data_IF_434261147455
#
_entry.id   IF_434261147455
#
_cell.length_a   1.000
_cell.length_b   1.000
_cell.length_c   1.000
_cell.angle_alpha   90.00
_cell.angle_beta   90.00
_cell.angle_gamma   90.00
#
_symmetry.space_group_name_H-M   'P 1'
#
loop_
_entity.id
_entity.type
_entity.pdbx_description
1 polymer ?
#
# COMPACT_ATOMS: atom_id res chain seq x y z
N UNK A 1 -10.20 3.53 -2.02
CA UNK A 1 -11.57 3.78 -1.43
C UNK A 1 -11.69 2.46 -1.14
N UNK A 2 -11.74 1.55 -1.95
CA UNK A 2 -12.32 -0.40 -1.21
C UNK A 2 -10.96 -0.84 0.05
N UNK A 3 -9.88 -0.32 -0.71
CA UNK A 3 -8.71 -1.24 0.45
C UNK A 3 -8.80 -0.56 1.91
N UNK A 4 -8.97 1.04 2.29
CA UNK A 4 -9.52 2.01 3.17
C UNK A 4 -10.86 0.76 3.88
N UNK A 5 -11.94 0.72 3.29
CA UNK A 5 -13.05 0.00 3.41
C UNK A 5 -12.51 -1.22 4.20
N UNK A 6 -12.05 -2.09 3.36
CA UNK A 6 -11.49 -3.20 3.63
C UNK A 6 -10.61 -3.14 5.15
N UNK A 7 -9.69 -2.53 5.28
CA UNK A 7 -9.35 -2.14 6.70
C UNK A 7 -9.78 -1.72 7.83
N UNK A 8 -11.05 -0.53 7.45
CA UNK A 8 -12.06 -0.52 8.48
C UNK A 8 -12.71 -2.02 8.97
N UNK A 9 -13.04 -2.79 8.14
CA UNK A 9 -13.60 -4.17 8.75
C UNK A 9 -13.08 -4.93 9.55
N UNK A 10 -11.24 -4.91 9.74
CA UNK A 10 -10.82 -5.15 10.27
C UNK A 10 -9.97 -4.42 11.87
N UNK A 11 -10.43 -2.89 11.89
CA UNK A 11 -10.50 -2.74 12.76
C UNK A 11 -9.52 -1.90 12.62
N UNK A 12 -8.64 -1.74 11.07
CA UNK A 12 -7.95 -1.07 10.92
C UNK A 12 -7.80 0.55 10.12
N UNK A 13 -7.24 1.63 10.82
CA UNK A 13 -7.48 3.16 10.75
C UNK A 13 -6.38 3.47 9.32
N UNK A 14 -6.75 2.92 7.80
CA UNK A 14 -6.45 3.36 6.61
C UNK A 14 -6.76 4.88 6.13
N UNK A 15 -5.63 5.43 5.69
CA UNK A 15 -5.75 6.99 5.04
C UNK A 15 -5.25 7.15 3.67
N UNK A 16 -5.39 8.29 3.27
CA UNK A 16 -4.57 8.30 1.93
C UNK A 16 -3.66 9.76 2.76
N UNK A 17 -2.26 9.50 1.67
CA UNK A 17 -1.34 10.43 1.91
C UNK A 17 -1.44 11.50 0.37
N UNK A 18 -1.15 12.94 0.40
CA UNK A 18 -1.03 13.43 -0.97
C UNK A 18 -0.37 13.55 -1.69
N UNK A 19 0.96 13.17 -1.36
CA UNK A 19 2.22 13.34 -1.88
C UNK A 19 2.58 11.94 -2.24
N UNK A 20 2.29 10.85 -1.38
CA UNK A 20 2.66 9.86 -1.66
C UNK A 20 1.72 8.79 -2.22
N UNK A 21 1.07 7.94 -3.23
CA UNK A 21 0.09 7.11 -3.74
C UNK A 21 0.08 6.01 -3.44
N UNK A 22 -0.86 5.87 -2.61
CA UNK A 22 -1.32 4.04 -1.94
C UNK A 22 -2.34 4.78 -0.79
N UNK A 23 -2.26 3.04 0.24
CA UNK A 23 -2.69 3.15 1.27
C UNK A 23 -1.96 2.84 2.59
N UNK A 24 -2.39 3.86 3.56
CA UNK A 24 -0.90 4.10 4.61
C UNK A 24 -1.83 4.13 6.00
N UNK A 25 -1.10 3.45 7.15
CA UNK A 25 -1.77 3.52 8.11
C UNK A 25 -0.45 4.20 9.11
N UNK A 26 -0.86 5.17 9.95
CA UNK A 26 0.08 6.32 10.67
C UNK A 26 1.05 6.61 9.31
N UNK A 27 2.13 6.36 9.61
CA UNK A 27 3.67 6.74 8.86
C UNK A 27 3.61 5.04 7.64
N UNK A 28 3.15 4.21 7.73
CA UNK A 28 3.44 2.79 7.28
C UNK A 28 2.48 2.64 5.90
N UNK A 29 3.14 2.56 4.89
CA UNK A 29 2.18 1.93 3.37
C UNK A 29 1.72 0.73 3.60
N UNK A 30 0.54 0.39 3.16
CA UNK A 30 0.11 -0.57 3.60
C UNK A 30 -0.16 -1.52 2.34
N UNK A 31 -0.86 -0.23 1.55
CA UNK A 31 -0.88 -0.61 0.05
C UNK A 31 -0.33 -0.15 -1.15
N UNK A 32 0.35 -0.61 -2.09
CA UNK A 32 1.04 -0.14 -3.44
C UNK A 32 -0.28 0.12 -3.74
N UNK A 33 -0.52 1.07 -5.18
CA UNK A 33 -1.46 1.76 -5.86
C UNK A 33 -0.64 1.54 -7.76
N UNK A 34 -0.67 0.35 -8.35
CA UNK A 34 -0.33 1.05 -10.36
C UNK A 34 -1.15 0.78 -11.00
N UNK A 35 -1.69 1.95 -11.66
CA UNK A 35 -2.14 1.29 -13.20
C UNK A 35 -1.92 1.47 -14.11
N UNK A 36 -1.63 0.86 -15.11
CA UNK A 36 -1.74 1.12 -16.28
C UNK A 36 -2.98 1.05 -17.29
N UNK A 37 -3.03 1.73 -18.66
CA UNK A 37 -4.20 1.32 -19.37
C UNK A 37 -3.85 0.90 -20.86
N UNK A 38 -4.39 0.39 -21.32
CA UNK A 38 -4.31 0.00 -22.83
C UNK A 38 -5.00 -0.37 -23.17
N UNK A 39 -5.78 0.34 -24.71
CA UNK A 39 -6.89 -0.05 -24.85
C UNK A 39 -8.11 0.00 -24.26
N UNK A 40 -8.04 1.25 -23.64
CA UNK A 40 -8.99 1.60 -22.66
C UNK A 40 -9.76 0.33 -21.39
N UNK A 41 -8.50 -0.48 -21.33
CA UNK A 41 -9.02 -1.56 -19.96
C UNK A 41 -7.44 -1.41 -19.41
N UNK A 42 -7.91 -1.15 -17.76
CA UNK A 42 -6.98 -1.07 -16.59
C UNK A 42 -6.43 -2.25 -16.13
N UNK A 43 -4.98 -2.16 -15.77
CA UNK A 43 -4.24 -3.13 -15.67
C UNK A 43 -3.25 -3.04 -14.47
N UNK A 44 -2.73 -4.15 -13.72
CA UNK A 44 -2.34 -3.93 -12.13
C UNK A 44 -2.61 -3.34 -11.15
N UNK A 45 -3.35 -2.53 -10.99
CA UNK A 45 -3.58 -1.52 -9.95
C UNK A 45 -3.71 -1.88 -8.68
N UNK A 46 -3.63 -2.72 -7.71
CA UNK A 46 -3.24 -3.02 -6.05
C UNK A 46 -2.67 -4.28 -5.70
N UNK A 47 -2.04 -3.70 -4.93
CA UNK A 47 -1.19 -4.52 -3.73
C UNK A 47 -1.12 -4.05 -2.33
N UNK A 48 -1.90 -5.45 -1.69
CA UNK A 48 -1.83 -5.04 -0.14
C UNK A 48 -1.29 -5.92 0.49
N UNK A 49 -0.37 -5.60 1.61
CA UNK A 49 0.34 -6.17 2.33
C UNK A 49 -0.11 -6.72 3.77
N UNK A 50 -0.73 -8.02 3.26
CA UNK A 50 -1.23 -8.64 4.02
C UNK A 50 -0.80 -9.60 5.67
N UNK A 51 -0.02 -10.63 5.29
CA UNK A 51 1.33 -11.43 5.97
C UNK A 51 2.34 -10.98 5.23
N UNK A 52 2.74 -9.91 4.57
CA UNK A 52 4.08 -9.75 3.52
C UNK A 52 4.82 -9.73 4.42
N UNK A 53 6.03 -10.50 4.20
CA UNK A 53 7.63 -10.28 4.88
C UNK A 53 7.92 -8.99 4.50
N UNK A 54 8.10 -7.97 5.38
CA UNK A 54 8.90 -6.37 5.04
C UNK A 54 10.18 -6.27 4.70
N UNK A 55 10.91 -7.69 5.01
CA UNK A 55 12.35 -7.56 4.97
C UNK A 55 12.85 -7.45 3.36
N UNK A 56 12.07 -7.86 2.31
CA UNK A 56 12.32 -7.78 0.94
C UNK A 56 12.11 -6.48 0.32
N UNK A 57 11.45 -5.25 1.09
CA UNK A 57 11.39 -3.91 0.78
C UNK A 57 13.04 -3.60 1.27
N UNK A 58 13.63 -3.94 2.11
CA UNK A 58 15.25 -3.42 2.46
C UNK A 58 16.32 -3.36 1.04
N UNK A 59 15.92 -4.62 0.07
CA UNK A 59 16.22 -4.77 -1.10
C UNK A 59 16.44 -3.65 -1.99
N UNK A 60 14.85 -2.96 -1.94
CA UNK A 60 14.70 -1.99 -2.94
C UNK A 60 14.31 -0.51 -2.57
N UNK A 61 14.28 0.53 -3.55
CA UNK A 61 13.39 1.88 -3.49
C UNK A 61 12.32 1.74 -3.71
N UNK A 62 11.54 1.66 -3.12
CA UNK A 62 9.94 1.13 -3.52
C UNK A 62 9.37 2.70 -3.74
N UNK A 63 8.86 2.97 -5.43
CA UNK A 63 8.14 3.92 -5.12
C UNK A 63 8.89 5.35 -4.86
N UNK A 64 10.06 5.44 -4.96
CA UNK A 64 11.22 6.72 -4.81
C UNK A 64 11.13 6.56 -3.21
N UNK A 65 10.10 5.88 -2.39
CA UNK A 65 10.24 6.56 -0.74
C UNK A 65 11.21 5.60 -0.15
N UNK A 66 11.67 6.65 0.97
CA UNK A 66 12.40 5.86 1.88
C UNK A 66 12.03 4.22 2.51
N UNK A 67 13.12 3.69 2.94
CA UNK A 67 12.69 1.91 3.37
C UNK A 67 11.83 1.98 4.44
N UNK A 68 11.54 2.83 5.39
CA UNK A 68 10.99 2.60 6.65
C UNK A 68 9.65 3.07 6.61
N UNK A 69 9.11 3.26 5.46
CA UNK A 69 8.04 3.80 5.36
C UNK A 69 6.83 2.83 4.78
N UNK A 70 6.85 1.72 5.50
CA UNK A 70 6.04 -0.14 4.58
C UNK A 70 5.75 -0.57 6.01
N UNK A 71 4.51 -0.93 6.19
CA UNK A 71 4.41 -2.04 6.82
C UNK A 71 3.48 -3.10 6.32
N UNK A 72 2.67 -4.28 7.39
CA UNK A 72 1.89 -4.83 6.82
C UNK A 72 0.31 -5.10 8.38
N UNK A 73 -0.82 -5.12 7.29
CA UNK A 73 -1.57 -5.62 8.59
C UNK A 73 -1.43 -6.62 9.83
N UNK A 74 -0.74 -7.79 9.55
CA UNK A 74 -0.81 -8.44 10.94
C UNK A 74 0.43 -7.98 11.43
N UNK A 75 1.29 -6.50 11.20
CA UNK A 75 1.98 -6.01 12.59
C UNK A 75 1.22 -4.66 12.67
N UNK A 76 0.43 -4.11 12.43
CA UNK A 76 -0.75 -3.04 13.31
C UNK A 76 -1.34 -3.95 13.87
#
# INVERSE_FOLDING_TARGET
>A
EVTIRVLDKVGIQGQRDRDYPGVWVGQDKIAAIGMASQDNVTCHELALNVTTDLRSFQWIVPCGIAHDAFGSQNRL
#
